data_IF_363264424548
#
_entry.id   IF_363264424548
#
_cell.length_a   1.000
_cell.length_b   1.000
_cell.length_c   1.000
_cell.angle_alpha   90.00
_cell.angle_beta   90.00
_cell.angle_gamma   90.00
#
_symmetry.space_group_name_H-M   'P 1'
#
loop_
_entity.id
_entity.type
_entity.pdbx_description
1 polymer ?
#
# COMPACT_ATOMS: atom_id res chain seq x y z
N UNK A 1 -49.07 -0.23 34.73
CA UNK A 1 -47.76 0.14 34.88
C UNK A 1 -47.42 -1.45 34.64
N UNK A 2 -46.98 -1.23 33.95
CA UNK A 2 -46.07 -2.74 33.26
C UNK A 2 -44.11 -2.52 32.77
N UNK A 3 -43.97 -2.71 33.45
CA UNK A 3 -42.21 -2.23 33.30
C UNK A 3 -41.21 -3.07 32.31
N UNK A 4 -41.30 -2.37 31.39
CA UNK A 4 -40.40 -2.76 30.37
C UNK A 4 -38.53 -3.22 30.26
N UNK A 5 -38.66 -4.17 30.27
CA UNK A 5 -37.30 -5.19 30.83
C UNK A 5 -37.11 -5.19 28.97
N UNK A 6 -36.05 -3.86 28.37
CA UNK A 6 -35.74 -4.12 27.35
C UNK A 6 -34.53 -3.58 27.56
N UNK A 7 -33.81 -4.49 28.42
CA UNK A 7 -32.64 -4.44 28.57
C UNK A 7 -31.33 -4.73 27.09
N UNK A 8 -30.98 -3.71 26.48
CA UNK A 8 -30.21 -4.12 25.32
C UNK A 8 -28.81 -4.94 25.45
N UNK A 9 -28.34 -5.99 25.62
CA UNK A 9 -27.37 -6.40 25.62
C UNK A 9 -25.72 -5.51 24.84
N UNK A 10 -26.48 -4.63 24.76
CA UNK A 10 -25.66 -3.59 24.09
C UNK A 10 -24.21 -4.03 24.63
N UNK A 11 -23.26 -4.31 24.05
CA UNK A 11 -22.16 -4.23 24.29
C UNK A 11 -21.46 -2.91 24.26
N UNK A 12 -20.63 -2.15 25.28
CA UNK A 12 -20.33 -0.62 24.63
C UNK A 12 -19.41 -0.73 23.37
N UNK A 13 -19.69 0.48 23.12
CA UNK A 13 -19.27 1.06 21.54
C UNK A 13 -17.33 0.67 21.82
N UNK A 14 -17.01 1.04 22.95
CA UNK A 14 -16.00 1.68 23.41
C UNK A 14 -15.24 0.09 23.43
N UNK A 15 -15.97 -0.90 24.30
CA UNK A 15 -15.66 -2.03 24.70
C UNK A 15 -14.91 -2.64 22.65
N UNK A 16 -16.06 -2.61 21.83
CA UNK A 16 -15.76 -2.96 20.65
C UNK A 16 -15.12 -2.05 19.98
N UNK A 17 -14.65 -0.86 20.05
CA UNK A 17 -13.26 -0.30 19.50
C UNK A 17 -12.08 -0.91 20.29
N UNK A 18 -11.94 -0.89 21.31
CA UNK A 18 -10.95 -2.02 22.10
C UNK A 18 -10.54 -3.67 21.48
N UNK A 19 -11.59 -4.03 21.06
CA UNK A 19 -11.41 -5.15 20.63
C UNK A 19 -11.06 -5.42 19.03
N UNK A 20 -11.55 -4.33 18.44
CA UNK A 20 -11.08 -3.93 17.16
C UNK A 20 -9.66 -3.34 16.94
N UNK A 21 -9.36 -2.38 18.17
CA UNK A 21 -7.82 -1.94 17.83
C UNK A 21 -6.93 -3.29 17.98
N UNK A 22 -7.61 -4.79 18.72
CA UNK A 22 -6.18 -5.34 18.65
C UNK A 22 -6.49 -6.07 18.09
N UNK A 23 -6.93 -6.56 16.87
CA UNK A 23 -7.09 -6.84 15.47
C UNK A 23 -5.60 -6.84 15.08
N UNK A 24 -4.85 -7.73 14.38
CA UNK A 24 -3.82 -7.73 13.43
C UNK A 24 -3.82 -6.74 12.55
N UNK A 25 -2.79 -5.41 12.08
CA UNK A 25 -2.95 -5.15 10.82
C UNK A 25 -2.37 -5.76 10.03
N UNK A 26 -1.25 -7.01 10.13
CA UNK A 26 -0.98 -8.00 9.01
C UNK A 26 -2.57 -8.69 8.74
N UNK A 27 -3.33 -8.98 9.41
CA UNK A 27 -4.33 -9.62 8.38
C UNK A 27 -5.60 -8.69 8.16
N UNK A 28 -5.62 -7.80 7.35
CA UNK A 28 -6.57 -7.43 6.65
C UNK A 28 -7.77 -7.88 6.75
N UNK A 29 -8.09 -9.29 6.44
CA UNK A 29 -9.00 -10.07 6.13
C UNK A 29 -9.77 -10.47 7.13
N UNK A 30 -9.36 -10.32 8.67
CA UNK A 30 -9.39 -10.54 9.97
C UNK A 30 -10.77 -9.20 10.40
N UNK A 31 -9.97 -7.43 10.09
CA UNK A 31 -10.69 -6.95 9.86
C UNK A 31 -11.91 -6.34 9.32
N UNK A 32 -11.94 -6.96 7.66
CA UNK A 32 -12.96 -7.29 7.27
C UNK A 32 -14.51 -8.36 7.52
N UNK A 33 -14.03 -9.22 8.26
CA UNK A 33 -14.18 -9.96 8.63
C UNK A 33 -15.31 -9.38 10.15
N UNK A 34 -15.08 -8.59 11.03
CA UNK A 34 -15.45 -8.18 12.14
C UNK A 34 -16.27 -7.28 11.43
N UNK A 35 -15.89 -6.17 10.37
CA UNK A 35 -16.85 -4.98 9.69
C UNK A 35 -18.07 -5.92 9.03
N UNK A 36 -18.34 -7.31 8.90
CA UNK A 36 -19.43 -8.24 8.21
C UNK A 36 -20.15 -8.85 9.51
N UNK A 37 -19.89 -8.71 10.81
CA UNK A 37 -20.56 -8.97 11.74
C UNK A 37 -22.15 -8.45 11.54
N UNK A 38 -21.60 -7.19 12.16
CA UNK A 38 -23.24 -5.77 12.35
C UNK A 38 -22.88 -4.69 11.80
N UNK A 39 -23.80 -4.36 11.45
CA UNK A 39 -23.59 -2.70 10.62
C UNK A 39 -23.07 -1.96 11.52
N UNK A 40 -23.48 -1.97 12.80
CA UNK A 40 -22.45 -0.83 13.77
C UNK A 40 -20.82 -0.95 13.83
N UNK A 41 -20.67 -2.27 14.05
CA UNK A 41 -19.24 -2.37 13.77
C UNK A 41 -18.43 -2.06 12.39
N UNK A 42 -19.09 -2.40 11.51
CA UNK A 42 -19.02 -1.90 10.27
C UNK A 42 -18.47 -0.63 10.03
N UNK A 43 -19.94 0.39 10.75
CA UNK A 43 -19.59 2.06 10.49
C UNK A 43 -18.40 2.54 11.54
N UNK A 44 -18.29 2.26 12.54
CA UNK A 44 -17.05 2.46 13.35
C UNK A 44 -15.77 1.98 13.21
N UNK A 45 -15.95 1.17 12.58
CA UNK A 45 -14.37 0.69 11.47
C UNK A 45 -14.05 1.81 10.29
N UNK A 46 -15.36 1.82 10.08
CA UNK A 46 -15.79 3.19 8.89
C UNK A 46 -14.98 4.44 9.14
N UNK A 47 -15.03 4.79 10.27
CA UNK A 47 -14.98 6.12 11.10
C UNK A 47 -13.42 6.57 10.84
N UNK A 48 -13.23 7.55 10.44
CA UNK A 48 -11.86 8.66 10.13
C UNK A 48 -10.86 8.38 12.15
N UNK A 49 -11.84 8.54 13.11
CA UNK A 49 -11.75 8.24 14.38
C UNK A 49 -10.53 6.94 14.84
N UNK A 50 -11.38 5.96 14.78
CA UNK A 50 -11.20 4.54 14.47
C UNK A 50 -9.99 4.30 13.81
N UNK A 51 -9.88 4.71 12.40
CA UNK A 51 -8.53 4.56 11.51
C UNK A 51 -7.37 5.25 12.34
N UNK A 52 -7.63 6.38 12.58
CA UNK A 52 -6.30 6.89 13.29
C UNK A 52 -6.02 6.33 14.21
N UNK A 53 -7.06 5.75 15.65
CA UNK A 53 -6.31 5.04 16.62
C UNK A 53 -5.51 4.02 16.40
N UNK A 54 -6.10 3.32 15.33
CA UNK A 54 -5.75 1.88 14.71
C UNK A 54 -4.08 1.91 14.36
N UNK A 55 -4.05 2.85 13.45
CA UNK A 55 -2.57 3.44 12.80
C UNK A 55 -2.03 4.21 14.65
N UNK A 56 -2.70 4.42 15.31
CA UNK A 56 -1.71 4.58 16.65
C UNK A 56 -1.01 3.72 17.53
N UNK A 57 -2.19 2.74 17.46
CA UNK A 57 -2.24 1.55 18.54
C UNK A 57 -1.15 0.79 18.14
N UNK A 58 -1.09 0.78 16.79
CA UNK A 58 -0.20 -0.58 16.07
C UNK A 58 1.11 -0.02 15.22
N UNK A 59 1.22 1.34 15.58
CA UNK A 59 2.41 2.24 15.04
C UNK A 59 3.38 2.46 13.53
N UNK A 60 3.49 0.56 13.08
CA UNK A 60 3.97 0.61 12.13
C UNK A 60 2.76 0.28 11.16
N UNK A 61 2.98 0.89 9.78
CA UNK A 61 2.33 0.55 9.10
C UNK A 61 2.29 -1.09 8.62
N UNK A 62 1.03 -2.11 8.32
CA UNK A 62 1.23 -3.38 7.97
C UNK A 62 2.19 -2.91 6.39
N UNK A 63 3.40 -3.88 6.44
CA UNK A 63 3.88 -3.90 5.29
C UNK A 63 3.51 -5.03 4.64
N UNK A 64 2.36 -4.57 3.47
CA UNK A 64 1.96 -5.51 2.47
C UNK A 64 3.03 -6.84 1.91
N UNK A 65 3.90 -6.42 1.43
CA UNK A 65 4.64 -6.89 0.68
C UNK A 65 6.00 -6.38 0.38
N UNK A 66 7.04 -6.61 -0.23
CA UNK A 66 8.79 -6.04 -0.72
C UNK A 66 8.47 -6.14 -2.13
N UNK A 67 8.95 -5.28 -2.63
CA UNK A 67 9.35 -5.01 -4.52
C UNK A 67 10.91 -6.00 -4.74
N UNK A 68 10.72 -6.78 -5.46
CA UNK A 68 11.86 -7.72 -5.91
C UNK A 68 12.29 -7.19 -7.58
N UNK A 69 13.95 -6.19 -7.49
CA UNK A 69 14.21 -6.72 -9.26
C UNK A 69 14.21 -8.29 -9.08
N UNK A 70 13.96 -8.79 -10.20
CA UNK A 70 14.97 -10.36 -10.10
C UNK A 70 15.70 -10.23 -12.26
N UNK A 71 16.87 -10.84 -12.04
CA UNK A 71 16.77 -11.05 -13.61
C UNK A 71 16.81 -12.77 -13.43
N UNK A 72 16.96 -13.23 -14.83
CA UNK A 72 16.31 -14.93 -15.05
C UNK A 72 18.22 -14.44 -15.38
N UNK A 73 18.45 -16.11 -14.87
CA UNK A 73 20.10 -16.32 -15.32
C UNK A 73 20.06 -16.50 -16.86
N UNK A 74 20.74 -15.62 -17.45
CA UNK A 74 20.48 -15.72 -19.14
C UNK A 74 20.45 -14.01 -19.80
N UNK A 75 20.25 -13.89 -20.83
CA UNK A 75 19.81 -13.02 -21.53
C UNK A 75 18.19 -12.83 -21.69
N UNK A 76 17.55 -11.91 -20.80
CA UNK A 76 16.43 -11.85 -20.39
C UNK A 76 16.03 -10.08 -19.62
N UNK A 77 15.31 -9.92 -19.86
CA UNK A 77 14.38 -8.42 -19.15
C UNK A 77 14.74 -8.65 -17.90
N UNK A 78 15.11 -7.67 -17.22
CA UNK A 78 14.33 -7.32 -15.66
C UNK A 78 13.23 -7.69 -15.74
N UNK A 79 12.52 -8.09 -14.04
CA UNK A 79 11.18 -8.13 -13.80
C UNK A 79 11.19 -7.63 -12.68
N UNK A 80 10.19 -6.80 -12.30
CA UNK A 80 9.89 -6.12 -11.42
C UNK A 80 8.46 -6.95 -10.58
N UNK A 81 9.23 -7.67 -9.62
CA UNK A 81 8.08 -8.21 -8.92
C UNK A 81 7.57 -7.59 -7.45
N UNK A 82 6.32 -8.15 -7.17
CA UNK A 82 5.83 -7.65 -5.70
C UNK A 82 5.52 -8.75 -4.94
N UNK A 83 6.15 -9.13 -3.76
CA UNK A 83 6.27 -10.18 -3.03
C UNK A 83 5.42 -10.12 -1.97
N UNK A 84 4.06 -10.66 -2.05
CA UNK A 84 3.16 -10.32 -0.45
C UNK A 84 3.83 -10.56 0.93
N UNK A 85 3.65 -10.11 1.99
CA UNK A 85 3.99 -10.47 3.11
C UNK A 85 2.95 -10.51 3.80
N UNK A 86 1.56 -10.90 3.55
CA UNK A 86 0.52 -10.49 3.82
C UNK A 86 -0.63 -11.62 3.56
N UNK A 87 -1.74 -11.68 4.08
CA UNK A 87 -2.70 -12.38 3.68
C UNK A 87 -3.53 -11.44 2.33
N UNK A 88 -2.79 -9.88 2.05
CA UNK A 88 -3.52 -9.28 0.72
C UNK A 88 -2.85 -10.20 -0.53
N UNK A 89 -3.44 -10.34 -1.36
CA UNK A 89 -3.04 -10.22 -2.71
C UNK A 89 -3.51 -9.31 -3.81
N UNK A 90 -2.50 -8.93 -4.57
CA UNK A 90 -3.00 -8.22 -5.48
C UNK A 90 -3.36 -8.74 -6.96
N UNK A 91 -4.38 -7.79 -7.38
CA UNK A 91 -5.51 -8.01 -8.75
C UNK A 91 -4.56 -9.02 -9.79
N UNK A 92 -3.24 -8.48 -10.11
CA UNK A 92 -2.64 -8.26 -11.63
C UNK A 92 -1.31 -9.43 -11.00
N UNK A 93 -1.01 -9.66 -12.14
CA UNK A 93 0.09 -10.24 -12.23
C UNK A 93 1.23 -9.49 -11.40
N UNK A 94 2.14 -10.02 -10.58
CA UNK A 94 2.81 -8.96 -9.79
C UNK A 94 3.99 -8.85 -10.20
N UNK A 95 3.99 -9.33 -11.32
CA UNK A 95 5.68 -9.00 -12.13
C UNK A 95 5.23 -8.03 -13.17
N UNK A 96 6.22 -7.14 -13.47
CA UNK A 96 6.97 -6.52 -14.83
C UNK A 96 7.57 -6.75 -15.24
N UNK A 97 7.64 -6.95 -16.82
CA UNK A 97 9.26 -7.22 -17.45
C UNK A 97 9.27 -6.26 -18.45
N UNK A 98 10.63 -6.00 -17.97
CA UNK A 98 11.52 -4.38 -19.17
C UNK A 98 11.32 -3.50 -17.77
N UNK A 99 11.20 -3.70 -16.86
CA UNK A 99 10.77 -2.55 -15.57
C UNK A 99 11.93 -2.38 -14.82
N UNK A 100 12.49 -1.77 -13.83
CA UNK A 100 13.37 -1.89 -12.96
C UNK A 100 12.42 -0.85 -12.07
N UNK A 101 12.60 -1.48 -10.79
CA UNK A 101 12.02 -0.44 -9.48
C UNK A 101 13.44 -0.07 -9.19
N UNK A 102 13.13 1.57 -9.29
CA UNK A 102 13.99 2.56 -8.58
C UNK A 102 13.73 2.86 -7.15
N UNK A 103 12.09 3.16 -6.36
CA UNK A 103 12.32 3.81 -5.07
C UNK A 103 10.52 3.28 -5.03
N UNK A 104 9.95 3.03 -3.74
CA UNK A 104 9.22 3.05 -3.43
C UNK A 104 8.36 4.19 -2.31
N UNK A 105 7.39 4.70 -2.42
CA UNK A 105 7.08 5.70 -1.05
C UNK A 105 5.82 5.42 -1.61
N UNK A 106 5.32 5.86 -0.35
CA UNK A 106 3.81 5.77 0.52
C UNK A 106 2.59 5.09 -0.45
N UNK A 107 3.00 3.69 -0.75
CA UNK A 107 2.51 2.78 -1.63
C UNK A 107 2.64 3.23 -2.73
N UNK A 108 3.66 3.71 -3.58
CA UNK A 108 3.39 3.71 -4.86
C UNK A 108 4.80 3.22 -4.98
N UNK A 109 5.36 3.04 -6.59
CA UNK A 109 6.64 2.54 -6.82
C UNK A 109 7.12 3.40 -8.14
N UNK A 110 8.26 3.76 -8.49
CA UNK A 110 8.91 3.69 -8.94
C UNK A 110 9.77 3.15 -9.87
N UNK A 111 8.86 3.07 -11.24
CA UNK A 111 9.28 1.96 -12.30
C UNK A 111 10.38 2.74 -13.00
N UNK A 112 11.50 2.32 -14.23
CA UNK A 112 11.98 2.63 -15.07
C UNK A 112 12.27 1.22 -15.81
N UNK A 113 11.92 1.96 -17.88
CA UNK A 113 12.03 1.08 -18.47
C UNK A 113 13.10 0.40 -19.01
N UNK A 114 13.66 -0.72 -18.92
CA UNK A 114 15.15 -1.19 -19.39
C UNK A 114 15.34 -1.26 -21.12
N UNK A 115 13.99 -0.44 -22.25
CA UNK A 115 14.50 -1.36 -23.42
C UNK A 115 16.22 -0.28 -23.99
N UNK A 116 16.60 -1.34 -24.46
CA UNK A 116 17.95 -1.27 -25.28
C UNK A 116 17.63 0.01 -26.44
N UNK A 117 18.54 0.76 -26.57
CA UNK A 117 18.74 1.72 -27.31
C UNK A 117 17.79 3.12 -27.76
N UNK A 118 16.63 2.70 -26.64
CA UNK A 118 15.44 3.76 -26.16
C UNK A 118 16.07 4.28 -25.08
N UNK A 119 15.62 6.17 -25.04
CA UNK A 119 14.84 6.60 -23.31
C UNK A 119 14.36 6.02 -22.56
N UNK A 120 15.08 5.86 -21.39
CA UNK A 120 14.30 5.50 -20.43
C UNK A 120 13.08 5.88 -19.77
N UNK A 121 12.21 5.41 -19.78
CA UNK A 121 10.82 6.11 -19.35
C UNK A 121 10.28 5.51 -17.91
N UNK A 122 9.65 6.54 -17.09
CA UNK A 122 9.51 6.57 -15.87
C UNK A 122 8.13 6.08 -15.43
N UNK A 123 7.62 5.73 -14.61
CA UNK A 123 6.47 5.00 -14.09
C UNK A 123 5.88 5.18 -12.64
N UNK A 124 4.93 5.72 -12.39
CA UNK A 124 4.27 5.09 -11.17
C UNK A 124 3.24 3.92 -11.14
N UNK A 125 3.94 3.43 -10.59
CA UNK A 125 2.57 2.25 -10.49
C UNK A 125 1.91 1.73 -9.01
N UNK A 126 0.79 1.65 -8.42
CA UNK A 126 -0.05 1.60 -7.61
C UNK A 126 0.03 -0.27 -7.31
N UNK A 127 0.86 -1.30 -6.54
CA UNK A 127 0.43 -2.63 -6.41
C UNK A 127 -0.47 -3.06 -6.00
N UNK A 128 -1.08 -1.89 -5.17
CA UNK A 128 -2.73 -2.63 -4.71
C UNK A 128 -3.94 -2.15 -5.69
N UNK A 129 -3.92 -1.09 -6.61
CA UNK A 129 -5.00 -1.28 -7.71
C UNK A 129 -4.57 -1.38 -9.10
N UNK A 130 -3.52 -1.94 -9.40
CA UNK A 130 -2.52 -2.36 -10.57
C UNK A 130 -2.92 -0.98 -11.33
N UNK A 131 -2.82 0.47 -11.02
CA UNK A 131 -2.94 1.38 -11.74
C UNK A 131 -1.51 2.16 -12.16
N UNK A 132 -1.06 2.60 -13.44
CA UNK A 132 0.04 2.96 -14.04
C UNK A 132 -0.12 4.04 -14.53
N UNK A 133 0.85 5.22 -14.07
CA UNK A 133 0.89 6.31 -14.32
C UNK A 133 2.26 7.07 -14.95
N UNK A 134 2.55 7.16 -16.40
CA UNK A 134 3.42 7.72 -16.82
C UNK A 134 4.00 8.47 -16.40
N UNK A 135 5.22 9.32 -15.95
CA UNK A 135 5.52 10.46 -15.53
C UNK A 135 6.14 11.07 -16.82
N UNK A 136 5.80 12.45 -17.20
CA UNK A 136 6.51 13.51 -18.33
C UNK A 136 7.81 12.68 -18.53
N UNK A 137 8.51 13.21 -20.02
CA UNK A 137 9.43 12.45 -19.86
C UNK A 137 10.61 13.75 -19.56
N UNK A 138 11.34 13.30 -18.67
CA UNK A 138 11.75 13.87 -17.51
C UNK A 138 13.48 13.72 -18.21
N UNK A 139 14.38 14.77 -19.18
CA UNK A 139 15.47 14.62 -19.94
C UNK A 139 16.32 14.75 -18.52
N UNK A 140 16.54 13.41 -18.61
CA UNK A 140 17.63 13.20 -17.27
C UNK A 140 18.91 13.13 -18.19
N UNK A 141 19.52 13.75 -18.83
CA UNK A 141 20.77 13.91 -19.59
C UNK A 141 20.39 15.42 -19.05
N UNK A 142 21.03 15.81 -17.69
CA UNK A 142 22.03 16.35 -16.81
C UNK A 142 22.61 15.73 -16.39
N UNK A 143 23.45 15.59 -16.89
CA UNK A 143 25.19 14.62 -15.78
C UNK A 143 25.70 16.15 -16.08
N UNK A 144 25.27 17.22 -16.18
CA UNK A 144 26.14 18.34 -15.87
C UNK A 144 25.83 19.06 -14.93
N UNK A 145 26.15 18.69 -13.22
CA UNK A 145 26.70 19.71 -12.46
C UNK A 145 26.51 20.83 -12.39
N UNK A 146 25.45 21.92 -12.18
CA UNK A 146 25.46 22.68 -12.29
C UNK A 146 25.63 23.09 -11.14
N UNK A 147 27.51 23.47 -11.13
CA UNK A 147 27.73 24.42 -9.99
C UNK A 147 27.38 25.75 -10.54
N UNK A 148 26.85 26.58 -9.45
CA UNK A 148 26.60 27.87 -9.45
C UNK A 148 28.10 28.27 -8.83
N UNK A 149 29.32 28.84 -9.38
CA UNK A 149 29.97 29.84 -9.24
C UNK A 149 29.38 31.11 -9.28
N UNK A 150 29.35 31.86 -7.96
CA UNK A 150 28.89 32.92 -7.53
C UNK A 150 30.47 33.87 -7.52
N UNK A 151 30.67 34.03 -8.34
CA UNK A 151 31.54 35.60 -8.34
C UNK A 151 31.11 36.94 -7.78
N UNK A 152 31.86 37.23 -6.97
CA UNK A 152 31.31 39.29 -6.18
C UNK A 152 31.45 40.18 -7.10
#
# INVERSE_FOLDING_TARGET
MRTSWQGSMAVPEDLVEEFLLRLPPADPASLFRAALICKPWCRLISTPRFRRRFREFHRTPPTLGFLANTSKPGPGPYVARFVSTSSFRPPAPAEHRGWLVLDARHGRVLLRSIEPGSRPRLMVWDPVTDEWRQLPEVSLFATDWNAAENTS
#
